data_IF_177936709003
#
_entry.id   IF_177936709003
#
_cell.length_a   1.000
_cell.length_b   1.000
_cell.length_c   1.000
_cell.angle_alpha   90.00
_cell.angle_beta   90.00
_cell.angle_gamma   90.00
#
_symmetry.space_group_name_H-M   'P 1'
#
loop_
_entity.id
_entity.type
_entity.pdbx_description
1 polymer ?
#
# COMPACT_ATOMS: atom_id res chain seq x y z
N UNK A 1 -12.60 -10.02 -12.95
CA UNK A 1 -11.69 -8.67 -13.07
C UNK A 1 -12.64 -7.54 -12.11
N UNK A 2 -11.66 -6.90 -11.40
CA UNK A 2 -12.67 -5.80 -10.71
C UNK A 2 -12.78 -4.59 -11.24
N UNK A 3 -13.65 -3.77 -10.84
CA UNK A 3 -14.16 -2.49 -11.69
C UNK A 3 -13.11 -1.62 -12.00
N UNK A 4 -13.13 -0.26 -13.31
CA UNK A 4 -12.27 0.44 -13.08
C UNK A 4 -12.60 1.38 -11.79
N UNK A 5 -11.71 2.41 -11.83
CA UNK A 5 -11.83 3.46 -10.49
C UNK A 5 -10.93 4.63 -10.69
N UNK A 6 -11.52 5.22 -9.90
CA UNK A 6 -10.80 6.92 -10.31
C UNK A 6 -10.36 7.61 -9.15
N UNK A 7 -9.07 8.15 -8.79
CA UNK A 7 -8.09 8.37 -7.95
C UNK A 7 -8.08 9.76 -8.61
N UNK A 8 -7.83 11.06 -7.11
CA UNK A 8 -7.20 12.37 -7.99
C UNK A 8 -5.99 12.80 -7.40
N UNK A 9 -5.11 13.07 -8.42
CA UNK A 9 -3.60 13.25 -8.46
C UNK A 9 -3.43 13.89 -8.68
N UNK A 10 -2.82 15.09 -7.74
CA UNK A 10 -2.64 16.48 -8.32
C UNK A 10 -3.74 17.19 -8.74
N UNK A 11 -4.91 17.33 -8.28
CA UNK A 11 -5.77 18.19 -9.04
C UNK A 11 -6.55 17.35 -10.35
N UNK A 12 -5.91 16.38 -10.61
CA UNK A 12 -6.46 15.68 -11.76
C UNK A 12 -7.04 14.26 -11.58
N UNK A 13 -8.02 13.76 -12.45
CA UNK A 13 -9.41 12.50 -12.15
C UNK A 13 -8.23 11.69 -13.07
N UNK A 14 -7.94 10.47 -12.22
CA UNK A 14 -7.29 9.75 -13.44
C UNK A 14 -7.88 8.35 -13.32
N UNK A 15 -7.99 7.80 -14.21
CA UNK A 15 -8.82 6.56 -14.49
C UNK A 15 -8.24 5.60 -13.82
N UNK A 16 -8.47 4.27 -13.22
CA UNK A 16 -7.56 3.38 -12.57
C UNK A 16 -8.17 2.07 -13.07
N UNK A 17 -7.35 1.13 -13.78
CA UNK A 17 -8.08 -0.33 -14.62
C UNK A 17 -8.60 -0.90 -13.40
N UNK A 18 -9.33 -1.54 -13.63
CA UNK A 18 -9.81 -2.70 -12.37
C UNK A 18 -8.93 -3.53 -12.81
N UNK A 19 -8.07 -4.22 -11.38
CA UNK A 19 -7.22 -4.69 -11.02
C UNK A 19 -7.32 -6.22 -11.54
N UNK A 20 -6.25 -7.45 -11.99
CA UNK A 20 -6.21 -8.19 -13.01
C UNK A 20 -6.26 -9.25 -12.00
N UNK A 21 -6.71 -10.73 -11.99
CA UNK A 21 -6.95 -11.78 -11.08
C UNK A 21 -5.63 -12.21 -10.20
N UNK A 22 -4.17 -11.83 -10.57
CA UNK A 22 -2.96 -11.98 -9.50
C UNK A 22 -2.81 -10.54 -8.63
N UNK A 23 -3.01 -10.02 -9.26
CA UNK A 23 -2.97 -8.33 -8.13
C UNK A 23 -3.92 -8.84 -7.25
N UNK A 24 -5.36 -9.27 -7.26
CA UNK A 24 -6.53 -9.55 -6.45
C UNK A 24 -6.04 -10.85 -5.65
N UNK A 25 -5.38 -11.50 -6.39
CA UNK A 25 -4.93 -12.55 -5.14
C UNK A 25 -3.71 -11.97 -4.12
N UNK A 26 -2.80 -11.57 -4.75
CA UNK A 26 -1.99 -10.68 -3.87
C UNK A 26 -2.29 -9.88 -2.71
N UNK A 27 -3.30 -9.02 -3.05
CA UNK A 27 -4.49 -8.15 -2.02
C UNK A 27 -4.69 -8.89 -1.36
N UNK A 28 -5.43 -9.95 -1.49
CA UNK A 28 -6.39 -10.91 -0.92
C UNK A 28 -5.33 -11.24 0.69
N UNK A 29 -4.31 -11.90 -0.22
CA UNK A 29 -3.20 -12.30 1.08
C UNK A 29 -2.83 -11.40 2.10
N UNK A 30 -2.18 -10.46 1.62
CA UNK A 30 -1.46 -9.81 2.14
C UNK A 30 -2.99 -8.67 3.47
N UNK A 31 -4.01 -8.80 3.09
CA UNK A 31 -5.29 -8.21 3.28
C UNK A 31 -5.71 -9.30 4.77
N UNK A 32 -5.60 -10.50 4.39
CA UNK A 32 -5.67 -11.38 5.68
C UNK A 32 -4.64 -11.49 6.32
N UNK A 33 -3.71 -11.23 6.29
CA UNK A 33 -2.41 -11.06 7.21
C UNK A 33 -2.73 -10.03 7.92
N UNK A 34 -2.68 -8.92 7.48
CA UNK A 34 -2.47 -7.77 7.87
C UNK A 34 -3.82 -7.73 8.97
N UNK A 35 -5.15 -8.37 8.40
CA UNK A 35 -6.46 -8.46 9.31
C UNK A 35 -5.62 -8.99 10.35
N UNK A 36 -5.45 -10.50 10.43
CA UNK A 36 -5.37 -11.07 11.45
C UNK A 36 -3.91 -10.22 12.45
N UNK A 37 -3.14 -9.54 11.74
CA UNK A 37 -2.24 -9.09 12.67
C UNK A 37 -2.80 -7.27 13.54
N UNK A 38 -3.39 -7.06 12.98
CA UNK A 38 -4.64 -5.31 13.67
C UNK A 38 -5.23 -5.95 14.61
N UNK A 39 -5.81 -7.56 14.96
CA UNK A 39 -6.66 -7.59 15.62
C UNK A 39 -6.39 -7.67 17.12
N UNK A 40 -5.24 -7.76 17.51
CA UNK A 40 -4.59 -7.20 19.09
C UNK A 40 -4.14 -5.88 19.25
N UNK A 41 -4.15 -5.16 18.28
CA UNK A 41 -3.90 -3.49 17.99
C UNK A 41 -4.48 -2.57 17.87
N UNK A 42 -5.49 -2.48 19.29
CA UNK A 42 -6.93 -1.22 18.96
C UNK A 42 -6.39 0.21 18.24
N UNK A 43 -5.01 0.34 18.16
CA UNK A 43 -4.66 1.74 18.49
C UNK A 43 -4.27 1.96 16.33
N UNK A 44 -4.39 0.93 15.35
CA UNK A 44 -4.49 0.57 14.36
C UNK A 44 -5.74 -0.08 13.71
N UNK A 45 -6.44 0.28 12.22
CA UNK A 45 -7.07 0.26 11.66
C UNK A 45 -7.15 -0.25 10.14
N UNK A 46 -7.36 -1.56 9.56
CA UNK A 46 -7.08 -2.02 8.47
C UNK A 46 -8.62 -0.96 7.96
N UNK A 47 -8.18 -0.29 6.69
CA UNK A 47 -9.21 0.05 5.79
C UNK A 47 -9.90 -1.43 4.45
N UNK A 48 -10.92 -1.10 4.12
CA UNK A 48 -11.07 -2.30 3.18
C UNK A 48 -10.29 -2.53 2.05
N UNK A 49 -9.89 -2.66 1.01
CA UNK A 49 -9.48 -2.83 -0.14
C UNK A 49 -9.52 -1.59 -1.04
N UNK A 50 -8.70 -0.01 -1.27
CA UNK A 50 -9.17 0.30 -2.43
C UNK A 50 -10.18 1.46 -1.77
N UNK A 51 -10.29 1.45 -0.39
CA UNK A 51 -10.92 2.45 -0.03
C UNK A 51 -10.84 4.08 -0.17
N UNK A 52 -11.26 4.83 -0.62
CA UNK A 52 -11.12 6.46 -0.75
C UNK A 52 -10.82 6.74 0.28
N UNK A 53 -9.86 7.30 0.05
CA UNK A 53 -8.88 8.29 1.76
C UNK A 53 -8.62 9.89 1.02
N UNK A 54 -9.70 11.25 1.04
CA UNK A 54 -9.30 12.20 0.76
C UNK A 54 -8.00 12.60 1.45
N UNK A 55 -7.40 12.73 1.10
CA UNK A 55 -5.91 13.24 2.26
C UNK A 55 -6.10 15.28 1.83
N UNK A 56 -6.38 15.74 0.51
CA UNK A 56 -6.68 16.93 0.52
C UNK A 56 -7.63 17.39 -0.83
N UNK A 57 -7.57 18.45 -0.96
CA UNK A 57 -8.57 19.15 -2.61
C UNK A 57 -8.25 18.87 -3.59
N UNK A 58 -6.81 18.46 -3.76
CA UNK A 58 -5.93 17.87 -4.76
C UNK A 58 -5.44 16.09 -5.03
N UNK A 59 -6.17 15.76 -3.83
CA UNK A 59 -5.61 14.74 -3.35
C UNK A 59 -6.21 13.48 -2.93
N UNK A 60 -7.16 12.63 -3.91
CA UNK A 60 -8.16 11.57 -3.33
C UNK A 60 -7.28 10.43 -3.74
N UNK A 61 -6.96 9.38 -2.99
CA UNK A 61 -6.11 8.42 -2.93
C UNK A 61 -6.83 6.83 -2.81
N UNK A 62 -7.02 5.97 -3.98
CA UNK A 62 -7.08 4.86 -3.14
C UNK A 62 -6.39 3.56 -2.67
N UNK A 63 -4.95 3.25 -2.07
CA UNK A 63 -4.28 2.37 -2.20
C UNK A 63 -5.14 1.59 -1.95
N UNK A 64 -4.39 -0.13 -2.78
CA UNK A 64 -4.75 -0.98 -2.94
C UNK A 64 -4.94 -1.55 -0.86
N UNK A 65 -4.17 -1.19 -0.04
CA UNK A 65 -4.36 -1.55 1.01
C UNK A 65 -4.29 -0.10 2.09
N UNK A 66 -4.72 -0.37 3.09
CA UNK A 66 -4.44 0.80 3.72
C UNK A 66 -4.35 0.74 5.56
N UNK A 67 -3.43 1.26 6.56
CA UNK A 67 -3.59 1.21 7.81
C UNK A 67 -3.86 2.50 8.24
N UNK A 68 -4.76 2.69 9.36
CA UNK A 68 -4.96 4.08 9.58
C UNK A 68 -4.94 4.08 11.01
N UNK A 69 -4.67 5.38 11.71
CA UNK A 69 -4.93 5.11 13.65
C UNK A 69 -6.52 5.37 13.88
N UNK A 70 -6.92 4.73 14.61
CA UNK A 70 -7.76 4.33 15.15
C UNK A 70 -8.76 5.72 15.74
N UNK A 71 -7.35 6.18 16.63
CA UNK A 71 -8.02 7.80 16.85
C UNK A 71 -8.79 8.57 16.07
N UNK A 72 -8.09 9.11 14.73
CA UNK A 72 -8.33 10.59 14.11
C UNK A 72 -8.45 9.79 12.79
N UNK A 73 -7.84 8.13 12.25
CA UNK A 73 -8.27 7.97 10.77
C UNK A 73 -7.13 8.44 10.21
N UNK A 74 -5.96 8.87 10.71
CA UNK A 74 -4.81 9.35 9.88
C UNK A 74 -4.03 7.94 8.99
N UNK A 75 -4.23 8.54 7.89
CA UNK A 75 -3.09 7.06 7.37
C UNK A 75 -1.44 7.34 7.70
N UNK A 76 -0.72 5.64 8.00
CA UNK A 76 0.54 5.67 8.62
C UNK A 76 0.55 4.84 7.25
N UNK A 77 0.08 3.82 7.40
CA UNK A 77 0.99 2.82 6.02
C UNK A 77 0.10 2.84 4.79
N UNK A 78 0.39 2.89 3.75
CA UNK A 78 -0.05 2.76 2.33
C UNK A 78 0.57 1.60 1.88
N UNK A 79 -0.15 0.74 0.96
CA UNK A 79 0.19 -0.62 0.39
C UNK A 79 -0.19 -0.64 -1.29
N UNK A 80 0.45 -0.17 -2.23
CA UNK A 80 0.73 -0.30 -3.60
C UNK A 80 1.04 -1.29 -4.04
N UNK A 81 -0.02 -1.88 -4.89
CA UNK A 81 0.17 -3.47 -5.68
C UNK A 81 0.62 -2.71 -7.35
N UNK A 82 1.50 -2.98 -7.57
CA UNK A 82 2.12 -2.04 -8.81
C UNK A 82 1.11 -3.01 -10.22
N UNK A 83 0.33 -2.42 -10.95
CA UNK A 83 -0.04 -2.95 -11.83
C UNK A 83 0.78 -2.86 -12.93
N UNK A 84 0.67 -3.94 -13.89
CA UNK A 84 1.56 -3.88 -15.28
C UNK A 84 1.74 -2.65 -16.56
N UNK A 85 0.26 -2.76 -16.12
CA UNK A 85 -0.06 -1.97 -17.18
C UNK A 85 -0.52 -0.37 -16.68
N UNK A 86 -0.20 0.15 -15.91
CA UNK A 86 -0.13 1.52 -15.06
C UNK A 86 0.97 1.98 -14.07
N UNK A 87 1.79 0.97 -14.10
CA UNK A 87 2.88 1.01 -12.96
C UNK A 87 3.11 2.87 -12.99
N UNK A 88 3.42 3.79 -13.40
CA UNK A 88 3.70 4.79 -13.59
C UNK A 88 3.31 5.45 -12.61
N UNK A 89 1.64 5.55 -12.47
CA UNK A 89 1.14 6.32 -11.43
C UNK A 89 1.35 5.72 -9.89
N UNK A 90 1.35 4.22 -9.76
CA UNK A 90 1.88 3.35 -8.50
C UNK A 90 2.85 4.24 -8.73
N UNK A 91 4.10 3.85 -9.20
CA UNK A 91 5.31 3.87 -8.77
C UNK A 91 6.04 5.59 -8.80
N UNK A 92 5.39 6.20 -9.75
CA UNK A 92 6.02 7.78 -9.81
C UNK A 92 5.30 8.56 -9.27
N UNK A 93 3.85 8.65 -9.54
CA UNK A 93 2.62 9.84 -9.25
C UNK A 93 2.42 9.36 -7.64
N UNK A 94 1.80 8.03 -7.07
CA UNK A 94 1.47 8.29 -5.86
C UNK A 94 2.45 8.25 -5.03
N UNK A 95 3.69 7.56 -5.48
CA UNK A 95 4.56 8.18 -4.63
C UNK A 95 4.97 9.03 -4.08
N UNK A 96 4.93 10.36 -5.05
CA UNK A 96 5.30 11.67 -4.88
C UNK A 96 4.48 11.97 -4.01
N UNK A 97 2.92 11.86 -4.04
CA UNK A 97 1.72 12.24 -2.78
C UNK A 97 2.16 11.38 -1.91
N UNK A 98 2.47 10.04 -1.68
CA UNK A 98 3.01 9.95 -0.27
C UNK A 98 4.04 10.64 0.49
N UNK A 99 4.97 11.08 -0.33
CA UNK A 99 6.02 11.59 0.28
C UNK A 99 5.71 13.36 0.54
N UNK A 100 4.92 14.21 -0.41
CA UNK A 100 4.50 15.15 -0.09
C UNK A 100 3.84 15.33 1.45
N UNK A 101 2.71 14.62 1.12
CA UNK A 101 1.67 13.89 2.66
C UNK A 101 2.58 13.45 3.71
N UNK A 102 3.15 13.29 3.28
CA UNK A 102 4.36 12.91 4.69
C UNK A 102 3.68 11.27 5.63
N UNK A 103 3.10 10.79 4.53
CA UNK A 103 2.65 8.92 5.13
C UNK A 103 3.62 8.79 5.48
N UNK A 104 3.64 7.98 7.33
CA UNK A 104 5.21 7.21 7.35
C UNK A 104 5.49 5.64 6.91
N UNK A 105 5.05 5.56 6.48
CA UNK A 105 5.17 4.06 5.95
C UNK A 105 4.21 3.87 4.24
N UNK A 106 5.31 3.34 3.25
CA UNK A 106 4.47 2.95 1.74
C UNK A 106 5.38 1.22 1.39
N UNK A 107 4.42 0.26 1.25
CA UNK A 107 4.78 -0.72 1.00
C UNK A 107 4.61 -0.92 -0.91
N UNK A 108 5.57 -0.63 -1.58
CA UNK A 108 5.31 -0.68 -2.95
C UNK A 108 5.89 -2.34 -3.38
N UNK A 109 4.37 -2.85 -3.49
CA UNK A 109 4.67 -4.73 -4.03
C UNK A 109 3.84 -4.94 -5.40
N UNK A 110 5.45 -5.37 -5.77
CA UNK A 110 5.89 -5.38 -7.22
C UNK A 110 5.68 -6.61 -7.61
N UNK A 111 4.58 -7.21 -8.35
CA UNK A 111 4.61 -8.14 -8.91
C UNK A 111 4.95 -8.58 -10.14
N UNK A 112 5.85 -7.02 -10.64
CA UNK A 112 6.64 -7.62 -12.18
C UNK A 112 8.00 -8.54 -11.67
N UNK A 113 8.68 -8.19 -10.30
CA UNK A 113 9.96 -8.36 -10.11
C UNK A 113 9.65 -9.43 -8.64
N UNK A 114 8.81 -9.67 -8.40
CA UNK A 114 8.43 -10.46 -6.97
C UNK A 114 8.89 -10.00 -5.89
N UNK A 115 8.74 -8.80 -5.88
CA UNK A 115 9.60 -8.15 -4.68
C UNK A 115 8.76 -7.24 -3.74
N UNK A 116 9.13 -6.39 -3.02
CA UNK A 116 8.42 -5.78 -2.21
C UNK A 116 9.57 -4.59 -1.39
N UNK A 117 9.38 -3.42 -2.00
CA UNK A 117 9.77 -2.45 -1.66
C UNK A 117 9.45 -1.56 -0.57
N UNK A 118 10.38 -1.48 0.77
CA UNK A 118 9.58 -0.62 1.82
C UNK A 118 10.35 0.62 1.90
N UNK A 119 9.48 1.78 2.24
CA UNK A 119 9.84 3.08 2.18
C UNK A 119 9.49 3.75 3.83
N UNK A 120 10.17 4.33 4.15
CA UNK A 120 9.96 4.97 5.64
C UNK A 120 10.25 6.48 5.32
N UNK A 121 9.49 7.56 5.76
CA UNK A 121 9.63 8.56 5.78
C UNK A 121 10.34 9.60 7.17
N UNK A 122 11.09 10.29 6.38
CA UNK A 122 11.86 11.02 7.53
C UNK A 122 12.33 12.12 7.48
N UNK A 123 12.85 13.31 7.87
CA UNK A 123 12.62 14.56 7.28
C UNK A 123 13.32 14.96 5.99
N UNK A 124 13.53 14.30 5.31
CA UNK A 124 14.06 13.92 3.71
C UNK A 124 13.07 14.00 2.69
N UNK A 125 12.17 12.97 2.88
CA UNK A 125 10.98 12.70 2.32
C UNK A 125 11.03 11.32 2.61
N UNK A 126 10.63 10.20 1.48
CA UNK A 126 10.53 8.60 1.81
C UNK A 126 11.73 8.27 1.10
N UNK A 127 12.38 7.51 1.92
CA UNK A 127 13.39 6.87 2.00
C UNK A 127 13.28 5.40 1.91
N UNK A 128 13.86 4.65 0.85
CA UNK A 128 13.82 3.43 0.53
C UNK A 128 14.84 2.66 1.36
N UNK A 129 13.87 1.93 2.52
CA UNK A 129 14.58 1.03 3.57
C UNK A 129 14.94 -0.33 3.34
N UNK A 130 14.06 -0.83 2.91
CA UNK A 130 14.79 -2.67 2.17
C UNK A 130 13.94 -2.85 0.56
N UNK A 131 14.55 -3.67 -0.10
CA UNK A 131 13.83 -4.59 -1.14
C UNK A 131 14.42 -5.77 -0.67
N UNK A 132 12.65 -6.25 -0.37
CA UNK A 132 12.95 -7.61 -0.15
C UNK A 132 12.12 -8.26 -0.92
N UNK A 133 12.98 -9.52 -1.28
CA UNK A 133 12.77 -10.95 -2.45
C UNK A 133 12.61 -12.25 -1.93
N UNK A 134 12.31 -12.89 -2.47
CA UNK A 134 12.81 -14.68 -2.02
C UNK A 134 12.46 -14.93 -0.57
N UNK A 135 12.71 -15.64 0.31
CA UNK A 135 13.00 -15.89 1.32
C UNK A 135 13.21 -14.43 2.55
N UNK A 136 13.13 -13.78 1.73
CA UNK A 136 13.24 -12.63 3.09
C UNK A 136 12.19 -11.95 3.55
N UNK A 137 12.07 -11.84 4.55
CA UNK A 137 10.88 -11.50 5.57
C UNK A 137 10.00 -10.02 5.69
N UNK A 138 9.07 -9.82 5.50
CA UNK A 138 8.50 -8.60 5.55
C UNK A 138 8.04 -8.44 6.54
N UNK A 139 8.60 -7.46 7.38
CA UNK A 139 7.75 -7.17 8.79
C UNK A 139 7.67 -5.62 8.93
N UNK A 140 6.98 -5.23 10.30
CA UNK A 140 6.54 -3.80 10.36
C UNK A 140 6.83 -3.64 11.92
N UNK A 141 7.77 -2.89 12.70
CA UNK A 141 7.84 -2.07 13.54
C UNK A 141 7.01 -1.90 14.58
N UNK A 142 6.09 -1.03 13.83
CA UNK A 142 4.45 -0.59 14.39
C UNK A 142 3.49 -1.66 14.51
N UNK A 143 3.92 -2.88 13.97
CA UNK A 143 2.81 -3.79 13.58
C UNK A 143 3.77 -5.22 14.36
N UNK A 144 4.18 -5.46 15.08
CA UNK A 144 4.47 -6.52 15.71
C UNK A 144 4.08 -7.71 15.38
N UNK A 145 2.90 -8.47 15.58
CA UNK A 145 2.67 -9.64 15.23
C UNK A 145 2.44 -9.72 13.69
N UNK A 146 3.05 -8.67 12.55
CA UNK A 146 3.01 -9.11 11.04
C UNK A 146 4.00 -9.46 10.87
N UNK A 147 4.20 -10.73 9.75
CA UNK A 147 5.45 -11.52 9.61
C UNK A 147 5.22 -11.86 8.32
N UNK A 148 5.64 -12.15 7.30
CA UNK A 148 5.19 -12.27 6.06
C UNK A 148 6.39 -12.80 4.86
N UNK A 149 6.93 -13.89 4.55
CA UNK A 149 7.74 -14.35 3.60
C UNK A 149 7.76 -13.79 2.67
N UNK A 150 8.51 -12.97 1.89
CA UNK A 150 7.68 -12.34 0.11
C UNK A 150 7.54 -13.25 -0.76
N UNK A 151 8.14 -14.39 -0.74
CA UNK A 151 8.01 -15.74 -1.75
C UNK A 151 6.44 -16.26 -1.22
N UNK A 152 5.50 -16.12 0.06
CA UNK A 152 4.92 -16.49 -0.23
C UNK A 152 3.80 -15.59 -0.31
N UNK A 153 4.02 -14.33 -0.08
CA UNK A 153 2.81 -13.36 -0.82
C UNK A 153 2.43 -13.60 -2.17
N UNK A 154 3.49 -13.98 -3.15
CA UNK A 154 3.92 -13.85 -4.64
C UNK A 154 3.37 -15.45 -5.04
N UNK A 155 3.31 -16.15 -4.33
CA UNK A 155 2.56 -17.53 -4.62
C UNK A 155 1.24 -17.81 -4.69
N UNK A 156 0.46 -16.31 -3.92
CA UNK A 156 -0.60 -16.17 -3.91
C UNK A 156 -1.28 -16.55 -5.48
#
# INVERSE_FOLDING_TARGET
MSEPYEELLSGEWHLRLGPGERHERICARLHEIMLASVANYPATKLLPPRMKIPLNQYHTIRPDLALVTSANNRLWLAVEIVSADDHRADTVIKKQIYEDMKVPRLWMVDPRYDNVEVYFANEYGLVLGAILAGDEILTEKLLPEFQLTVRELFLA
#
